data_IF_723703563670
#
_entry.id   IF_723703563670
#
_cell.length_a   1.000
_cell.length_b   1.000
_cell.length_c   1.000
_cell.angle_alpha   90.00
_cell.angle_beta   90.00
_cell.angle_gamma   90.00
#
_symmetry.space_group_name_H-M   'P 1'
#
loop_
_entity.id
_entity.type
_entity.pdbx_description
1 polymer ?
#
# COMPACT_ATOMS: atom_id res chain seq x y z
N UNK A 1 -23.32 -11.16 2.18
CA UNK A 1 -22.63 -10.27 2.56
C UNK A 1 -21.35 -10.66 1.44
N UNK A 2 -21.01 -9.90 0.12
CA UNK A 2 -19.78 -10.61 -0.98
C UNK A 2 -18.60 -10.73 0.26
N UNK A 3 -17.86 -11.57 0.07
CA UNK A 3 -15.91 -11.34 0.85
C UNK A 3 -15.78 -9.90 0.46
N UNK A 4 -14.70 -9.33 0.85
CA UNK A 4 -14.03 -8.30 0.60
C UNK A 4 -13.38 -8.62 -0.57
N UNK A 5 -12.68 -7.53 -1.61
CA UNK A 5 -11.94 -7.94 -2.28
C UNK A 5 -10.56 -7.50 -2.15
N UNK A 6 -9.53 -8.59 -2.22
CA UNK A 6 -8.32 -7.97 -1.58
C UNK A 6 -7.58 -7.72 -2.86
N UNK A 7 -6.24 -6.56 -2.79
CA UNK A 7 -6.27 -5.56 -3.50
C UNK A 7 -4.79 -5.42 -3.19
N UNK A 8 -3.48 -5.62 -3.46
CA UNK A 8 -2.40 -5.57 -3.25
C UNK A 8 -1.81 -4.04 -2.81
N UNK A 9 -1.47 -3.34 -2.12
CA UNK A 9 -0.85 -2.12 -2.10
C UNK A 9 0.91 -2.02 -1.27
N UNK A 10 1.13 -1.17 -1.59
CA UNK A 10 3.01 -1.01 -0.58
C UNK A 10 2.15 -0.81 0.56
N UNK A 11 3.64 -1.56 1.54
CA UNK A 11 3.01 -1.20 3.11
C UNK A 11 3.91 -0.21 3.45
N UNK A 12 4.69 1.31 2.64
CA UNK A 12 4.87 1.61 3.01
C UNK A 12 5.84 3.00 2.13
N UNK A 13 5.66 4.56 2.43
CA UNK A 13 6.15 5.37 2.10
C UNK A 13 5.30 6.51 0.71
N UNK A 14 5.90 6.87 0.00
CA UNK A 14 4.96 7.78 -0.80
C UNK A 14 4.20 6.99 -1.96
N UNK A 15 4.44 5.80 -2.37
CA UNK A 15 3.42 4.96 -3.09
C UNK A 15 2.60 4.76 -2.35
N UNK A 16 2.83 4.17 -1.13
CA UNK A 16 1.32 3.98 0.15
C UNK A 16 0.25 4.75 -0.19
N UNK A 17 0.70 6.07 0.34
CA UNK A 17 0.00 7.62 0.50
C UNK A 17 -0.22 7.83 -1.23
N UNK A 18 -0.03 7.82 -2.12
CA UNK A 18 -0.42 7.72 -3.16
C UNK A 18 -1.51 6.91 -3.61
N UNK A 19 -1.43 5.85 -3.12
CA UNK A 19 -2.75 4.85 -2.55
C UNK A 19 -3.58 5.36 -2.14
N UNK A 20 -4.03 5.71 -0.97
CA UNK A 20 -4.64 5.96 -0.40
C UNK A 20 -5.38 7.47 -0.67
N UNK A 21 -4.57 8.59 -1.06
CA UNK A 21 -5.00 9.34 -1.49
C UNK A 21 -6.25 9.30 -2.35
N UNK A 22 -5.84 8.37 -3.36
CA UNK A 22 -6.30 8.12 -4.54
C UNK A 22 -8.02 7.08 -4.01
N UNK A 23 -7.62 6.63 -3.25
CA UNK A 23 -8.80 5.29 -2.14
C UNK A 23 -9.51 6.61 -1.92
N UNK A 24 -9.27 7.56 -1.16
CA UNK A 24 -10.11 8.67 -0.08
C UNK A 24 -11.17 9.76 -1.33
N UNK A 25 -10.48 9.88 -2.86
CA UNK A 25 -10.63 10.85 -3.70
C UNK A 25 -11.97 10.22 -4.64
N UNK A 26 -12.03 8.52 -4.19
CA UNK A 26 -13.33 8.28 -5.42
C UNK A 26 -14.24 7.86 -3.94
N UNK A 27 -14.02 7.60 -3.04
CA UNK A 27 -15.32 7.41 -2.45
C UNK A 27 -15.69 8.78 -1.60
N UNK A 28 -16.84 8.74 -1.31
CA UNK A 28 -18.14 9.65 -0.73
C UNK A 28 -17.85 9.89 0.72
N UNK A 29 -16.89 10.52 1.14
CA UNK A 29 -17.18 10.82 2.83
C UNK A 29 -15.88 11.16 3.30
N UNK A 30 -15.99 11.73 4.81
CA UNK A 30 -14.21 12.25 5.68
C UNK A 30 -13.64 10.89 6.40
N UNK A 31 -14.50 9.30 5.99
CA UNK A 31 -13.78 8.55 7.01
C UNK A 31 -12.76 7.98 6.01
N UNK A 32 -12.28 8.24 4.70
CA UNK A 32 -11.43 7.55 3.69
C UNK A 32 -10.08 8.43 3.80
N UNK A 33 -10.70 10.03 3.95
CA UNK A 33 -9.33 10.89 4.10
C UNK A 33 -8.86 10.80 5.44
N UNK A 34 -9.53 10.57 6.63
CA UNK A 34 -9.03 10.09 7.95
C UNK A 34 -8.49 8.82 7.65
N UNK A 35 -8.71 7.75 7.45
CA UNK A 35 -7.95 6.57 7.11
C UNK A 35 -6.73 6.56 6.69
N UNK A 36 -6.60 7.60 5.53
CA UNK A 36 -5.51 8.05 4.55
C UNK A 36 -4.84 8.91 5.72
N UNK A 37 -5.18 10.07 5.75
CA UNK A 37 -4.09 10.78 6.86
C UNK A 37 -3.52 10.18 8.18
N UNK A 38 -4.49 9.20 8.86
CA UNK A 38 -3.77 8.44 9.98
C UNK A 38 -2.94 7.45 9.62
N UNK A 39 -2.89 6.45 8.53
CA UNK A 39 -2.03 5.70 8.57
C UNK A 39 -0.57 6.58 7.73
N UNK A 40 -0.85 7.67 6.99
CA UNK A 40 0.28 8.41 6.70
C UNK A 40 1.15 9.26 7.61
N UNK A 41 0.47 9.92 8.60
CA UNK A 41 1.17 10.18 9.53
C UNK A 41 1.78 9.36 10.72
N UNK A 42 0.90 7.96 10.95
CA UNK A 42 1.44 7.15 11.41
C UNK A 42 3.04 6.60 10.97
N UNK A 43 3.05 6.29 9.75
CA UNK A 43 3.92 6.02 9.04
C UNK A 43 5.29 6.68 9.07
N UNK A 44 4.99 8.09 8.63
CA UNK A 44 6.08 8.96 8.96
C UNK A 44 6.55 9.64 10.47
N UNK A 45 6.01 9.35 11.26
CA UNK A 45 6.33 9.10 12.46
C UNK A 45 7.48 7.85 12.72
N UNK A 46 7.05 6.71 12.47
CA UNK A 46 7.88 5.48 12.74
C UNK A 46 9.11 5.69 11.59
N UNK A 47 8.49 6.17 10.65
CA UNK A 47 10.06 6.47 10.08
C UNK A 47 10.88 7.80 10.68
N UNK A 48 10.17 8.74 11.45
CA UNK A 48 10.97 9.39 12.02
C UNK A 48 11.91 8.90 13.46
N UNK A 49 11.09 8.33 13.94
CA UNK A 49 11.69 7.27 15.07
C UNK A 49 12.83 6.29 14.81
N UNK A 50 12.69 5.41 13.60
CA UNK A 50 14.01 4.77 12.92
C UNK A 50 14.85 5.36 12.30
N UNK A 51 14.64 6.93 12.05
CA UNK A 51 16.06 7.34 11.82
C UNK A 51 16.53 8.35 12.76
N UNK A 52 16.05 8.20 14.15
CA UNK A 52 16.46 8.80 14.99
C UNK A 52 16.49 10.28 15.16
N UNK A 53 15.22 10.81 14.59
CA UNK A 53 15.10 12.31 14.79
C UNK A 53 13.49 12.36 15.63
N UNK A 54 13.37 11.25 16.38
CA UNK A 54 12.19 11.55 17.28
C UNK A 54 12.44 10.51 18.33
N UNK A 55 12.34 10.90 19.48
CA UNK A 55 12.55 9.98 20.31
C UNK A 55 11.04 9.14 20.75
N UNK A 56 11.11 8.21 20.43
CA UNK A 56 9.97 7.33 21.24
C UNK A 56 9.74 6.83 22.38
N UNK A 57 8.48 7.46 23.36
CA UNK A 57 9.01 6.68 25.22
C UNK A 57 8.34 5.32 25.12
N UNK A 58 7.76 4.70 24.46
CA UNK A 58 7.49 2.98 24.30
C UNK A 58 8.19 2.69 22.59
N UNK A 59 8.39 1.05 23.41
CA UNK A 59 8.60 0.22 22.23
C UNK A 59 8.05 -0.02 21.14
N UNK A 60 8.92 -0.86 20.12
CA UNK A 60 7.89 -0.95 18.74
C UNK A 60 6.60 -1.67 18.73
N UNK A 61 6.03 -2.96 19.96
CA UNK A 61 5.36 -3.88 19.89
C UNK A 61 4.27 -3.06 20.78
N UNK A 62 4.50 -1.79 22.03
CA UNK A 62 3.41 -1.08 22.58
C UNK A 62 3.00 -0.38 21.58
N UNK A 63 3.74 0.28 20.97
CA UNK A 63 3.24 0.99 19.53
C UNK A 63 2.33 0.41 18.41
N UNK A 64 2.74 -0.24 18.29
CA UNK A 64 1.99 -1.26 17.52
C UNK A 64 0.38 -1.33 17.95
N UNK A 65 0.72 -1.91 19.38
CA UNK A 65 -0.77 -2.10 20.00
C UNK A 65 -1.87 -1.06 20.11
N UNK A 66 -0.79 -0.17 20.01
CA UNK A 66 -1.85 1.96 20.07
C UNK A 66 -2.19 1.59 18.54
N UNK A 67 -1.49 1.35 17.42
CA UNK A 67 -2.04 1.70 16.25
C UNK A 67 -2.75 0.45 15.71
N UNK A 68 -3.17 -0.73 16.14
CA UNK A 68 -3.81 -1.97 15.48
C UNK A 68 -4.77 -2.49 16.49
N UNK A 69 -5.46 -2.50 15.92
CA UNK A 69 -7.31 -3.16 16.76
C UNK A 69 -7.32 -4.00 15.67
N UNK A 70 -7.24 -5.38 15.88
CA UNK A 70 -7.62 -6.63 15.23
C UNK A 70 -9.41 -6.60 15.34
N UNK A 71 -9.82 -6.32 16.52
CA UNK A 71 -11.12 -6.47 16.64
C UNK A 71 -12.01 -5.78 15.44
N UNK A 72 -11.33 -4.77 14.90
CA UNK A 72 -11.90 -3.35 13.66
C UNK A 72 -11.46 -3.68 12.77
N UNK A 73 -11.98 -4.10 11.60
CA UNK A 73 -11.34 -4.48 10.33
C UNK A 73 -11.43 -3.30 9.49
N UNK A 74 -11.84 -2.36 9.66
CA UNK A 74 -12.20 -1.12 9.12
C UNK A 74 -11.00 0.23 9.78
N UNK A 75 -10.80 0.15 10.88
CA UNK A 75 -9.04 0.67 10.95
C UNK A 75 -7.88 -0.18 10.83
N UNK A 76 -7.05 0.78 10.37
CA UNK A 76 -5.97 0.15 9.57
C UNK A 76 -5.00 -0.85 10.80
N UNK A 77 -4.69 -1.71 10.34
CA UNK A 77 -3.74 -2.70 10.48
C UNK A 77 -2.40 -2.66 10.59
N UNK A 78 -1.61 -2.67 10.85
CA UNK A 78 0.11 -2.70 11.12
C UNK A 78 0.74 -3.98 11.54
N UNK A 79 1.83 -3.88 10.85
CA UNK A 79 2.56 -4.99 11.07
C UNK A 79 3.97 -4.85 11.59
N UNK A 80 5.02 -5.58 12.36
CA UNK A 80 6.33 -5.58 12.17
C UNK A 80 6.91 -6.15 11.29
N UNK A 81 7.71 -5.37 10.67
CA UNK A 81 8.80 -5.85 9.61
C UNK A 81 10.37 -6.20 9.73
N UNK A 82 11.21 -7.29 10.14
CA UNK A 82 12.79 -7.47 10.39
C UNK A 82 13.26 -6.54 8.61
N UNK A 83 13.60 -5.15 9.20
CA UNK A 83 14.64 -4.76 8.30
C UNK A 83 15.73 -5.60 7.43
N UNK A 84 16.55 -5.64 6.51
CA UNK A 84 17.41 -6.44 6.31
C UNK A 84 19.03 -5.45 6.28
N UNK A 85 19.20 -4.48 7.10
CA UNK A 85 20.01 -3.85 7.09
C UNK A 85 21.48 -3.69 8.97
N UNK A 86 22.48 -3.98 8.60
CA UNK A 86 22.84 -4.06 9.98
C UNK A 86 22.59 -2.83 10.39
N UNK A 87 22.53 -3.81 12.00
CA UNK A 87 21.82 -2.77 13.10
C UNK A 87 19.68 -2.91 13.13
N UNK A 88 19.30 -3.32 12.60
CA UNK A 88 18.16 -3.80 11.82
C UNK A 88 17.45 -3.70 13.07
N UNK A 89 16.77 -2.38 13.29
CA UNK A 89 15.60 -2.11 14.02
C UNK A 89 14.22 -2.75 13.41
N UNK A 90 13.29 -3.50 14.19
CA UNK A 90 12.03 -3.79 13.95
C UNK A 90 11.34 -2.67 13.39
N UNK A 91 10.70 -2.21 12.39
CA UNK A 91 9.80 -1.29 11.68
C UNK A 91 8.64 -1.88 11.66
N UNK A 92 7.78 -0.61 12.41
CA UNK A 92 6.13 -0.99 11.89
C UNK A 92 5.51 -0.39 10.47
N UNK A 93 4.94 -1.14 9.60
CA UNK A 93 5.01 -1.15 8.11
C UNK A 93 3.05 -1.38 8.12
N UNK A 94 2.10 -0.61 7.65
CA UNK A 94 1.22 -0.64 6.57
C UNK A 94 0.99 -2.69 6.60
N UNK A 95 -0.40 -3.26 6.98
CA UNK A 95 -0.63 -4.50 6.82
C UNK A 95 -1.69 -5.10 5.73
N UNK A 96 -3.04 -3.90 6.68
CA UNK A 96 -4.35 -3.92 5.67
C UNK A 96 -5.51 -2.88 6.12
N UNK A 97 -5.96 -2.79 5.58
CA UNK A 97 -6.90 -1.97 6.15
C UNK A 97 -8.73 -2.50 4.63
N UNK A 98 -10.00 -2.30 5.90
CA UNK A 98 -11.36 -2.53 4.83
C UNK A 98 -11.78 -1.38 4.36
N UNK A 99 -11.88 -1.01 3.33
CA UNK A 99 -12.82 0.33 2.61
C UNK A 99 -13.67 -0.11 2.33
N UNK A 100 -14.65 0.90 2.07
CA UNK A 100 -16.38 0.70 1.49
C UNK A 100 -15.60 1.63 0.48
N UNK A 101 -16.31 1.29 -1.19
CA UNK A 101 -16.11 2.41 -2.92
C UNK A 101 -17.49 2.01 -3.09
N UNK A 102 -18.52 2.86 -2.80
CA UNK A 102 -19.47 2.64 -3.41
C UNK A 102 -20.47 1.43 -3.37
N UNK A 103 -20.41 1.12 -2.30
CA UNK A 103 -21.02 -0.34 -2.26
C UNK A 103 -20.37 -1.70 -2.42
N UNK A 104 -18.94 -1.34 -2.93
CA UNK A 104 -17.78 -2.72 -2.98
C UNK A 104 -16.63 -2.24 -1.95
N UNK A 105 -17.02 -3.72 -0.82
CA UNK A 105 -16.14 -3.64 0.38
C UNK A 105 -14.60 -4.52 -0.40
N UNK A 106 -13.97 -3.04 -0.68
CA UNK A 106 -12.25 -3.44 -1.07
C UNK A 106 -11.11 -4.20 0.53
N UNK A 107 -10.74 -4.93 0.38
CA UNK A 107 -9.59 -5.05 1.45
C UNK A 107 -7.83 -4.92 0.75
N UNK A 108 -7.84 -3.82 1.26
CA UNK A 108 -6.41 -3.32 1.27
C UNK A 108 -5.17 -4.21 1.87
N UNK A 109 -4.63 -4.95 1.16
CA UNK A 109 -3.34 -5.61 1.62
C UNK A 109 -1.90 -5.32 1.01
N UNK A 110 -1.26 -4.85 2.43
CA UNK A 110 0.23 -4.56 2.48
C UNK A 110 1.20 -5.66 1.97
N UNK A 111 1.77 -5.38 1.13
CA UNK A 111 2.89 -6.23 0.24
C UNK A 111 4.04 -5.42 -0.08
N UNK A 112 5.31 -6.71 0.19
CA UNK A 112 6.51 -5.86 0.35
C UNK A 112 6.37 -5.53 -1.70
N UNK A 113 6.70 -4.38 -1.53
CA UNK A 113 6.82 -3.88 -3.42
C UNK A 113 7.98 -4.70 -4.16
N UNK A 114 7.86 -5.17 -5.08
CA UNK A 114 8.49 -5.58 -6.26
C UNK A 114 8.88 -3.83 -6.83
N UNK A 115 8.27 -3.11 -6.78
CA UNK A 115 8.59 -1.90 -7.13
C UNK A 115 9.82 -0.81 -6.93
N UNK A 116 10.88 -1.44 -6.81
CA UNK A 116 11.86 -0.83 -7.56
C UNK A 116 11.80 -0.64 -8.63
N UNK A 117 11.71 0.18 -9.57
CA UNK A 117 12.19 1.09 -11.08
C UNK A 117 13.38 0.50 -11.32
N UNK A 118 13.40 -0.50 -12.31
CA UNK A 118 14.81 -1.28 -12.80
C UNK A 118 15.87 0.52 -13.11
N UNK A 119 16.90 0.63 -12.30
CA UNK A 119 18.03 0.93 -12.93
C UNK A 119 18.50 0.10 -13.60
N UNK A 120 18.10 0.02 -15.03
CA UNK A 120 18.77 -0.31 -16.12
C UNK A 120 19.72 -1.97 -15.37
N UNK A 121 18.84 -3.08 -15.30
CA UNK A 121 19.53 -4.80 -16.15
C UNK A 121 18.42 -5.23 -15.63
N UNK A 122 18.23 -5.90 -16.66
CA UNK A 122 17.40 -7.32 -17.02
C UNK A 122 16.94 -8.57 -15.81
N UNK A 123 15.92 -8.77 -15.46
CA UNK A 123 15.94 -10.12 -14.46
C UNK A 123 14.24 -10.63 -14.82
N UNK A 124 14.30 -12.17 -15.13
CA UNK A 124 13.56 -13.22 -15.64
C UNK A 124 12.39 -13.07 -14.51
N UNK A 125 11.27 -13.11 -15.23
CA UNK A 125 9.98 -13.45 -14.64
C UNK A 125 9.85 -14.21 -13.80
N UNK A 126 9.40 -13.97 -12.65
CA UNK A 126 8.27 -14.46 -11.57
C UNK A 126 6.92 -13.93 -10.99
N UNK A 127 6.15 -13.31 -11.76
CA UNK A 127 4.83 -12.96 -11.99
C UNK A 127 4.44 -13.72 -11.07
N UNK A 128 3.37 -13.17 -10.33
CA UNK A 128 2.07 -13.74 -9.42
C UNK A 128 0.91 -13.05 -9.70
N UNK A 129 -0.22 -13.65 -9.38
CA UNK A 129 -1.16 -12.88 -9.93
C UNK A 129 -2.12 -11.87 -9.85
N UNK A 130 -1.10 -10.93 -9.08
CA UNK A 130 -2.34 -10.48 -7.99
C UNK A 130 -1.87 -8.69 -8.07
N UNK A 131 -0.89 -8.35 -8.96
CA UNK A 131 -0.49 -6.85 -9.57
C UNK A 131 -1.27 -6.29 -10.30
N UNK A 132 -2.44 -5.39 -10.09
CA UNK A 132 -3.44 -5.25 -10.87
C UNK A 132 -2.48 -3.57 -10.34
N UNK A 133 -1.86 -3.32 -11.12
CA UNK A 133 -1.26 -1.82 -11.93
C UNK A 133 -2.10 -0.81 -11.67
N UNK A 134 -2.71 0.30 -10.86
CA UNK A 134 -3.20 1.30 -11.17
C UNK A 134 -2.27 2.47 -11.25
N UNK A 135 -2.97 2.62 -12.89
CA UNK A 135 -2.98 4.30 -13.74
C UNK A 135 -1.68 4.84 -14.08
N UNK A 136 -0.55 4.28 -13.97
CA UNK A 136 0.28 4.95 -14.87
C UNK A 136 0.97 4.48 -15.68
N UNK A 137 0.92 2.99 -16.30
CA UNK A 137 1.28 2.75 -17.43
C UNK A 137 0.59 2.03 -18.59
N UNK A 138 -0.93 1.86 -17.96
CA UNK A 138 -2.11 1.49 -18.77
C UNK A 138 -3.44 2.28 -19.05
N UNK A 139 -3.64 2.97 -20.24
CA UNK A 139 -4.75 3.74 -20.30
C UNK A 139 -6.11 2.40 -20.61
N UNK A 140 -6.95 2.55 -19.89
CA UNK A 140 -7.78 2.17 -19.18
C UNK A 140 -8.94 1.78 -20.70
N UNK A 141 -8.48 0.65 -21.92
CA UNK A 141 -9.76 1.16 -22.95
C UNK A 141 -11.58 -0.17 -22.21
N UNK A 142 -11.78 0.71 -23.62
CA UNK A 142 -13.23 -0.04 -23.50
C UNK A 142 -13.43 -1.71 -24.22
N UNK A 143 -11.90 -2.19 -24.27
CA UNK A 143 -11.60 -3.60 -25.37
C UNK A 143 -10.49 -3.81 -24.24
N UNK A 144 -10.96 -5.04 -23.52
CA UNK A 144 -9.45 -5.62 -22.72
C UNK A 144 -8.39 -5.94 -23.51
N UNK A 145 -6.78 -6.83 -23.23
CA UNK A 145 -6.05 -6.78 -23.99
C UNK A 145 -5.77 -8.14 -24.20
N UNK A 146 -6.14 -8.25 -25.49
CA UNK A 146 -5.81 -9.63 -25.61
C UNK A 146 -5.22 -10.65 -25.86
N UNK A 147 -3.89 -10.40 -25.14
CA UNK A 147 -3.08 -11.20 -25.18
C UNK A 147 -1.07 -10.53 -24.48
N UNK A 148 -0.76 -11.49 -24.04
CA UNK A 148 0.49 -10.47 -23.19
C UNK A 148 1.71 -9.19 -23.71
N UNK A 149 1.63 -9.81 -25.58
CA UNK A 149 2.19 -8.93 -26.25
C UNK A 149 1.51 -7.47 -26.25
N UNK A 150 0.70 -7.21 -25.64
CA UNK A 150 0.10 -6.11 -25.79
C UNK A 150 -0.01 -5.43 -24.90
N UNK A 151 0.79 -5.72 -23.88
CA UNK A 151 1.09 -4.96 -22.71
C UNK A 151 2.61 -3.81 -23.09
N UNK A 152 3.44 -4.14 -23.98
CA UNK A 152 4.87 -3.94 -24.13
C UNK A 152 4.17 -3.15 -25.27
N UNK A 153 3.17 -2.33 -25.63
CA UNK A 153 2.61 -1.85 -26.93
C UNK A 153 2.76 -0.19 -25.87
N UNK A 154 3.87 0.92 -26.20
CA UNK A 154 3.49 1.91 -25.87
C UNK A 154 2.67 2.71 -27.31
N UNK A 155 1.17 3.18 -26.54
CA UNK A 155 0.60 4.31 -27.08
C UNK A 155 1.06 5.50 -27.58
N UNK A 156 1.40 5.81 -29.06
CA UNK A 156 2.00 7.52 -28.94
C UNK A 156 1.32 8.57 -28.28
N UNK A 157 2.35 9.80 -27.82
CA UNK A 157 1.36 10.85 -27.61
C UNK A 157 0.27 11.35 -28.23
N UNK A 158 -0.07 11.89 -27.92
CA UNK A 158 -0.97 13.08 -28.63
C UNK A 158 -0.07 14.52 -29.27
#
# INVERSE_FOLDING_TARGET
MTDPVPVAVPRKGRPLEAVLERVAAVADGDRLDRLADGVSNTLRYEKAVTKGSVDADAGPYERLAEYSDPATPAEPEFTLLRDDRNGKPRRIVFDAATVDLGGVTVKLVGREEPFRPPRTHEFALGFDSADIVLEQAVGITETGLGNIAAISHRPDPP
#
